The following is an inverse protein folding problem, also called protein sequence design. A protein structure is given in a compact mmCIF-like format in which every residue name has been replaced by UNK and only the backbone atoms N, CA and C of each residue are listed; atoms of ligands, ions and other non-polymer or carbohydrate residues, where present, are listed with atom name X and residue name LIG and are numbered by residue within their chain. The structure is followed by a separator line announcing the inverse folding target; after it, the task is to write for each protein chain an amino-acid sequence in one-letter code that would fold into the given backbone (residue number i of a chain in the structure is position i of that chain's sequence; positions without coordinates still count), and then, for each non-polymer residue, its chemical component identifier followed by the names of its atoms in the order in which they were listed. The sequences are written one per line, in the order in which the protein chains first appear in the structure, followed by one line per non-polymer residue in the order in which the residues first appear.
data_IF_625960956797
#
_entry.id   IF_625960956797
#
_cell.length_a   1.000
_cell.length_b   1.000
_cell.length_c   1.000
_cell.angle_alpha   90.00
_cell.angle_beta   90.00
_cell.angle_gamma   90.00
#
_symmetry.space_group_name_H-M   'P 1'
#
loop_
_entity.id
_entity.type
_entity.pdbx_description
1 polymer ?
#
# COMPACT_ATOMS: atom_id res chain seq x y z
N UNK A 1 -30.20 -23.73 -20.64
CA UNK A 1 -29.86 -23.84 -19.16
C UNK A 1 -29.05 -22.29 -18.92
N UNK A 2 -29.34 -21.01 -19.09
CA UNK A 2 -28.64 -19.59 -18.69
C UNK A 2 -27.87 -19.83 -17.88
N UNK A 3 -26.64 -19.62 -18.03
CA UNK A 3 -25.75 -19.18 -16.88
C UNK A 3 -25.91 -18.10 -16.13
N UNK A 4 -26.52 -17.94 -15.26
CA UNK A 4 -26.92 -15.99 -13.89
C UNK A 4 -25.73 -15.91 -14.31
N UNK A 5 -25.56 -14.56 -15.45
CA UNK A 5 -25.03 -13.44 -14.80
C UNK A 5 -24.27 -12.66 -13.44
N UNK A 6 -22.60 -12.54 -13.96
CA UNK A 6 -22.11 -11.93 -13.08
C UNK A 6 -22.57 -11.25 -11.96
N UNK A 7 -22.81 -11.86 -11.00
CA UNK A 7 -22.76 -11.47 -9.03
C UNK A 7 -21.59 -10.56 -9.32
N UNK A 8 -21.62 -9.14 -8.80
CA UNK A 8 -20.45 -8.24 -8.72
C UNK A 8 -20.04 -8.82 -7.52
N UNK A 9 -18.29 -9.28 -7.71
CA UNK A 9 -17.21 -9.76 -6.77
C UNK A 9 -17.54 -9.15 -4.93
N UNK A 10 -18.03 -7.43 -5.08
CA UNK A 10 -18.56 -6.92 -3.64
C UNK A 10 -19.61 -7.38 -2.93
N UNK A 11 -20.74 -7.98 -3.73
CA UNK A 11 -21.68 -8.09 -3.33
C UNK A 11 -22.00 -9.76 -2.54
N UNK A 12 -20.84 -10.47 -2.91
CA UNK A 12 -20.17 -11.83 -2.32
C UNK A 12 -20.01 -11.45 -0.81
N UNK A 13 -18.97 -10.13 -0.33
CA UNK A 13 -18.87 -9.12 0.72
C UNK A 13 -19.70 -8.41 1.46
N UNK A 14 -21.24 -8.38 1.08
CA UNK A 14 -21.91 -7.59 1.85
C UNK A 14 -22.85 -8.00 2.13
N UNK A 15 -22.72 -9.03 3.49
CA UNK A 15 -23.24 -9.55 4.08
C UNK A 15 -22.76 -9.43 5.45
N UNK A 16 -23.78 -8.34 6.64
CA UNK A 16 -23.71 -7.69 7.41
C UNK A 16 -22.34 -8.39 9.27
N UNK A 17 -20.95 -7.75 8.88
CA UNK A 17 -20.24 -7.86 9.97
C UNK A 17 -19.15 -6.88 9.59
N UNK A 18 -19.25 -5.23 9.14
CA UNK A 18 -18.09 -4.45 8.28
C UNK A 18 -18.15 -4.12 10.21
N UNK A 19 -17.84 -4.63 10.98
CA UNK A 19 -17.41 -3.77 12.67
C UNK A 19 -16.14 -3.68 11.85
N UNK A 20 -15.76 -3.16 11.38
CA UNK A 20 -13.76 -2.73 11.37
C UNK A 20 -13.90 -1.66 12.41
N UNK A 21 -12.81 -2.16 13.68
CA UNK A 21 -12.51 -1.04 14.39
C UNK A 21 -11.86 0.31 13.51
N UNK A 22 -12.71 0.65 13.45
CA UNK A 22 -12.19 2.61 12.85
C UNK A 22 -10.31 3.00 13.63
N UNK A 23 -9.13 3.16 12.73
CA UNK A 23 -7.87 3.21 12.91
C UNK A 23 -7.60 4.92 13.68
N UNK A 24 -7.40 4.09 14.60
CA UNK A 24 -7.15 5.71 15.83
C UNK A 24 -6.56 6.67 14.88
N UNK A 25 -7.27 8.18 14.71
CA UNK A 25 -6.63 9.25 14.23
C UNK A 25 -5.85 8.84 13.08
N UNK A 26 -6.55 9.37 11.82
CA UNK A 26 -5.77 10.09 10.61
C UNK A 26 -4.44 10.98 11.01
N UNK A 27 -3.25 10.81 10.68
CA UNK A 27 -2.23 11.18 10.19
C UNK A 27 -3.01 12.53 9.99
N UNK A 28 -2.36 14.05 10.34
CA UNK A 28 -2.55 15.33 9.78
C UNK A 28 -1.86 15.42 8.18
N UNK A 29 -2.92 15.54 7.49
CA UNK A 29 -2.37 15.64 5.99
C UNK A 29 -1.71 16.42 5.62
N UNK A 30 -0.32 16.14 5.74
CA UNK A 30 0.94 16.97 5.51
C UNK A 30 0.47 17.54 3.79
N UNK A 31 -0.04 18.79 3.88
CA UNK A 31 0.58 19.45 2.91
C UNK A 31 2.20 20.14 2.71
N UNK A 32 2.24 19.52 1.98
CA UNK A 32 3.34 20.31 2.01
C UNK A 32 3.25 21.45 0.89
N UNK A 33 3.24 22.66 1.76
CA UNK A 33 2.58 24.12 0.84
C UNK A 33 4.19 24.56 0.00
N UNK A 34 3.59 25.07 -0.90
CA UNK A 34 4.23 26.22 -1.64
C UNK A 34 4.33 27.78 -1.03
N UNK A 35 5.74 27.97 -0.95
CA UNK A 35 6.04 28.61 0.06
C UNK A 35 5.06 29.96 -0.45
N UNK A 36 5.14 31.05 0.84
CA UNK A 36 4.70 32.46 0.80
C UNK A 36 4.23 33.19 -0.56
N UNK A 37 3.03 33.78 -0.67
CA UNK A 37 3.11 34.59 -1.42
C UNK A 37 3.55 36.08 -0.66
N UNK A 38 4.14 36.72 -1.46
CA UNK A 38 4.77 38.12 -1.33
C UNK A 38 3.59 38.80 -2.64
N UNK A 39 2.22 39.39 -1.92
CA UNK A 39 1.99 40.21 -2.97
C UNK A 39 2.53 41.91 -2.90
N UNK A 40 3.34 42.35 -4.02
CA UNK A 40 3.79 43.41 -4.26
C UNK A 40 3.33 44.02 -6.03
N UNK A 41 2.49 44.54 -5.76
CA UNK A 41 1.56 45.21 -6.84
C UNK A 41 3.47 46.10 -7.86
N UNK A 42 2.85 45.62 -8.88
CA UNK A 42 4.14 45.99 -10.41
C UNK A 42 3.89 47.29 -11.26
N UNK A 43 5.04 47.81 -10.90
CA UNK A 43 5.68 48.58 -11.98
C UNK A 43 7.02 48.97 -12.04
N UNK A 44 7.63 48.43 -13.37
CA UNK A 44 9.18 49.17 -13.42
C UNK A 44 9.92 47.84 -14.21
N UNK A 45 9.83 47.96 -15.34
CA UNK A 45 10.99 46.74 -15.86
C UNK A 45 12.47 47.27 -15.42
N UNK A 46 13.33 46.41 -15.64
CA UNK A 46 14.67 46.15 -16.89
C UNK A 46 15.14 44.68 -16.18
N UNK A 47 16.13 44.44 -17.16
CA UNK A 47 16.41 43.11 -17.92
C UNK A 47 17.48 42.61 -16.09
N UNK A 48 17.37 41.23 -16.33
CA UNK A 48 18.42 40.05 -15.32
C UNK A 48 17.34 39.11 -14.96
N UNK A 49 18.31 38.54 -15.96
CA UNK A 49 18.23 36.94 -15.73
C UNK A 49 17.96 36.21 -14.67
N UNK A 50 16.51 35.81 -14.17
CA UNK A 50 15.91 34.93 -13.71
C UNK A 50 15.89 33.61 -13.77
N UNK A 51 16.61 32.58 -14.00
CA UNK A 51 16.92 31.21 -13.72
C UNK A 51 15.43 31.16 -12.72
N UNK A 52 13.96 30.74 -13.35
CA UNK A 52 13.08 30.39 -12.56
C UNK A 52 12.68 29.07 -11.95
N UNK A 53 13.54 29.21 -10.61
CA UNK A 53 13.28 27.67 -10.00
C UNK A 53 11.57 27.13 -10.77
N UNK A 54 11.46 26.09 -11.61
CA UNK A 54 10.25 25.69 -12.06
C UNK A 54 10.75 24.61 -10.40
N UNK A 55 10.01 24.22 -10.01
CA UNK A 55 9.62 23.05 -9.32
C UNK A 55 9.50 21.97 -10.01
N UNK A 56 10.73 21.93 -10.20
CA UNK A 56 10.49 20.35 -11.20
C UNK A 56 9.57 19.66 -10.19
N UNK A 57 8.33 19.27 -11.02
CA UNK A 57 7.46 18.47 -10.65
C UNK A 57 8.13 16.96 -10.86
N UNK A 58 9.01 16.32 -9.71
CA UNK A 58 9.15 15.05 -9.88
C UNK A 58 8.05 14.46 -9.98
N UNK A 59 7.86 13.42 -10.54
CA UNK A 59 7.21 12.85 -11.42
C UNK A 59 7.51 11.14 -9.86
N UNK A 60 6.28 11.41 -9.61
CA UNK A 60 5.73 10.27 -8.00
C UNK A 60 5.08 9.23 -8.46
N UNK A 61 5.57 7.69 -8.22
CA UNK A 61 5.02 6.63 -8.20
C UNK A 61 4.65 5.75 -7.13
N UNK A 62 3.44 5.50 -6.86
CA UNK A 62 2.86 4.65 -5.25
C UNK A 62 3.13 2.86 -6.14
N UNK A 63 4.38 2.51 -5.53
CA UNK A 63 3.62 0.79 -5.68
C UNK A 63 3.48 0.13 -4.50
N UNK A 64 2.23 -0.47 -5.10
CA UNK A 64 1.14 -1.35 -3.51
C UNK A 64 1.61 -2.74 -4.16
N UNK A 65 2.25 -3.42 -3.03
CA UNK A 65 2.36 -4.86 -2.90
C UNK A 65 2.13 -5.26 -1.70
N UNK A 66 1.63 -6.85 -1.09
CA UNK A 66 1.56 -7.54 -0.28
C UNK A 66 2.79 -7.12 1.03
N UNK A 67 3.92 -6.84 0.73
CA UNK A 67 5.13 -6.42 1.62
C UNK A 67 6.15 -5.52 1.02
N UNK A 68 6.03 -4.94 2.71
CA UNK A 68 7.40 -3.72 2.07
C UNK A 68 8.68 -4.41 1.68
N UNK A 69 10.14 -3.33 0.81
CA UNK A 69 10.91 -4.34 0.64
C UNK A 69 12.06 -3.79 1.93
N UNK A 70 11.59 -4.47 2.94
CA UNK A 70 12.42 -4.30 3.93
C UNK A 70 12.64 -5.11 5.13
N UNK A 71 13.71 -5.16 5.86
CA UNK A 71 14.04 -6.12 6.65
C UNK A 71 13.49 -4.96 8.16
N UNK A 72 12.68 -5.91 8.55
CA UNK A 72 12.29 -5.34 10.22
C UNK A 72 12.99 -5.82 11.50
N UNK A 73 13.21 -5.92 12.27
CA UNK A 73 13.66 -6.33 13.45
C UNK A 73 13.87 -5.51 14.72
N UNK A 74 13.54 -6.06 15.58
CA UNK A 74 13.00 -5.93 16.87
C UNK A 74 14.12 -5.91 17.99
N UNK A 75 15.00 -5.16 18.12
CA UNK A 75 17.02 -5.02 19.01
C UNK A 75 16.38 -5.46 20.23
N UNK A 76 16.67 -6.58 20.98
CA UNK A 76 16.67 -7.26 21.81
C UNK A 76 17.05 -6.50 23.38
N UNK A 77 17.90 -6.23 23.01
CA UNK A 77 18.66 -4.76 23.90
C UNK A 77 18.15 -3.86 24.15
N UNK A 78 17.83 -3.02 23.36
CA UNK A 78 17.23 -1.55 23.29
C UNK A 78 15.60 -1.61 23.01
N UNK A 79 14.94 -2.71 23.03
CA UNK A 79 13.72 -2.90 22.77
C UNK A 79 13.48 -1.77 21.42
N UNK A 80 14.12 -1.55 20.59
CA UNK A 80 14.19 -0.28 19.29
C UNK A 80 13.85 -0.95 18.23
N UNK A 81 13.00 -0.64 17.18
CA UNK A 81 12.92 -1.10 15.68
C UNK A 81 14.22 -0.47 14.74
N UNK A 82 14.60 -1.45 14.36
CA UNK A 82 15.72 -1.21 13.39
C UNK A 82 15.10 -2.02 11.91
N UNK A 83 15.65 -0.76 10.74
CA UNK A 83 15.13 -1.35 9.37
C UNK A 83 16.13 -0.92 8.09
N UNK A 84 15.97 -1.95 7.83
CA UNK A 84 16.86 -1.98 6.13
C UNK A 84 16.24 -2.29 5.05
N UNK A 85 17.01 -1.69 3.99
CA UNK A 85 16.31 -2.19 2.66
C UNK A 85 16.52 -3.74 2.48
N UNK A 86 15.92 -4.12 1.61
CA UNK A 86 16.12 -5.96 1.58
C UNK A 86 16.68 -5.57 -0.13
N UNK A 87 17.41 -5.41 -0.23
CA UNK A 87 18.48 -5.49 -1.78
C UNK A 87 18.01 -6.71 -2.41
N UNK A 88 17.83 -7.84 -2.16
CA UNK A 88 17.40 -8.77 -2.62
C UNK A 88 15.85 -8.74 -3.49
N UNK A 89 14.75 -8.11 -3.02
CA UNK A 89 13.61 -8.15 -3.01
C UNK A 89 13.20 -7.52 -4.24
N UNK A 90 12.84 -8.34 -5.07
CA UNK A 90 11.78 -7.84 -6.46
C UNK A 90 10.87 -6.85 -6.45
N UNK A 91 10.71 -6.55 -5.42
CA UNK A 91 9.85 -5.30 -5.61
C UNK A 91 10.68 -3.94 -5.47
N UNK A 92 11.78 -4.17 -4.89
CA UNK A 92 12.87 -2.56 -4.82
C UNK A 92 13.21 -2.90 -6.39
N UNK A 93 13.54 -3.66 -6.95
CA UNK A 93 13.92 -3.88 -8.60
C UNK A 93 13.14 -3.01 -9.38
N UNK A 94 11.67 -3.07 -8.94
CA UNK A 94 10.51 -2.47 -9.99
C UNK A 94 10.76 -0.80 -10.01
N UNK A 95 11.23 -0.33 -9.26
CA UNK A 95 11.93 0.97 -9.41
C UNK A 95 13.12 1.21 -10.05
N UNK A 96 13.76 -0.11 -10.73
CA UNK A 96 14.61 0.33 -11.87
C UNK A 96 13.86 0.41 -13.20
N UNK A 97 12.63 0.19 -13.48
CA UNK A 97 12.00 0.87 -14.51
C UNK A 97 11.69 2.60 -14.56
N UNK A 98 11.92 3.19 -13.83
CA UNK A 98 11.47 4.61 -13.83
C UNK A 98 12.99 5.15 -14.37
N UNK A 99 12.64 6.55 -14.56
CA UNK A 99 14.06 7.65 -14.04
C UNK A 99 14.34 7.41 -12.83
N UNK A 100 15.35 7.54 -12.86
CA UNK A 100 16.30 8.25 -11.50
C UNK A 100 15.81 9.25 -10.86
N UNK A 101 14.69 10.27 -11.15
CA UNK A 101 14.25 11.59 -11.29
C UNK A 101 13.19 10.96 -10.41
N UNK A 102 12.67 10.26 -10.67
CA UNK A 102 11.11 9.35 -10.39
C UNK A 102 10.99 9.17 -8.59
N UNK A 103 10.28 9.87 -7.44
CA UNK A 103 10.43 9.67 -6.88
C UNK A 103 9.39 8.24 -6.10
N UNK A 104 9.13 7.41 -5.59
CA UNK A 104 9.03 5.99 -5.76
C UNK A 104 8.51 5.95 -4.19
N UNK A 105 7.30 5.64 -3.69
CA UNK A 105 6.88 5.40 -2.62
C UNK A 105 6.28 3.94 -2.54
N UNK A 106 6.59 3.08 -1.99
CA UNK A 106 5.96 1.97 -1.49
C UNK A 106 5.14 1.77 -0.33
N UNK A 107 3.64 0.73 -0.60
CA UNK A 107 2.75 0.50 0.24
C UNK A 107 2.94 -0.89 0.28
N UNK A 108 3.24 -1.46 1.87
CA UNK A 108 3.15 -2.54 2.45
C UNK A 108 3.28 -3.24 3.52
N UNK A 109 3.06 -4.40 4.05
CA UNK A 109 2.76 -5.00 5.34
C UNK A 109 4.43 -5.23 5.24
N UNK A 110 4.72 -5.26 6.54
CA UNK A 110 5.84 -5.56 7.06
C UNK A 110 5.78 -6.96 7.99
N UNK A 111 6.90 -7.57 7.26
CA UNK A 111 7.30 -9.10 7.26
C UNK A 111 7.25 -9.61 9.15
N UNK A 112 6.31 -8.68 10.21
CA UNK A 112 6.64 -8.85 11.51
C UNK A 112 5.60 -8.13 11.76
N UNK A 113 4.71 -8.27 13.53
CA UNK A 113 4.19 -7.72 13.93
C UNK A 113 4.51 -6.67 14.57
N UNK A 114 4.13 -5.49 14.48
CA UNK A 114 4.39 -4.27 15.44
C UNK A 114 2.77 -3.97 15.97
N UNK A 115 3.51 -3.56 17.72
CA UNK A 115 1.87 -3.71 18.64
C UNK A 115 1.11 -2.17 17.98
N UNK A 116 0.33 -2.41 18.53
CA UNK A 116 -0.61 -1.03 18.42
C UNK A 116 -0.34 0.08 19.18
N UNK A 117 0.43 0.27 19.77
CA UNK A 117 1.05 1.19 20.21
C UNK A 117 2.81 2.05 19.54
N UNK A 118 2.63 0.97 19.25
CA UNK A 118 4.40 1.50 18.35
C UNK A 118 4.02 1.66 16.83
N UNK A 119 2.95 1.46 16.29
CA UNK A 119 2.61 1.41 14.69
C UNK A 119 2.80 2.80 14.01
N UNK A 120 2.39 3.81 15.01
CA UNK A 120 2.20 5.63 14.54
C UNK A 120 4.09 6.00 14.51
N UNK A 121 4.80 5.27 14.99
CA UNK A 121 6.02 5.88 15.28
C UNK A 121 7.03 5.54 14.40
N UNK A 122 6.91 4.08 14.30
CA UNK A 122 7.20 3.05 13.05
C UNK A 122 6.53 3.33 11.50
N UNK A 123 5.52 4.19 11.56
CA UNK A 123 4.75 4.37 10.46
C UNK A 123 5.44 5.50 9.89
N UNK A 124 5.93 6.65 10.69
CA UNK A 124 6.59 8.17 10.42
C UNK A 124 8.02 7.87 10.08
N UNK A 125 8.52 6.94 11.12
CA UNK A 125 10.23 6.31 10.85
C UNK A 125 10.49 5.66 9.37
N UNK A 126 9.45 4.67 8.67
CA UNK A 126 9.87 4.23 7.43
C UNK A 126 9.20 4.99 6.16
N UNK A 127 8.34 5.53 6.92
CA UNK A 127 7.94 7.31 5.82
C UNK A 127 8.88 8.13 5.38
N UNK A 128 9.66 8.32 6.41
CA UNK A 128 10.98 9.70 6.57
C UNK A 128 12.27 9.18 5.85
N UNK A 129 12.47 7.45 5.64
CA UNK A 129 13.75 6.87 5.99
C UNK A 129 13.35 6.19 4.37
N UNK A 130 12.73 6.19 4.46
CA UNK A 130 12.67 4.60 3.68
C UNK A 130 11.84 4.81 2.06
N UNK A 131 10.32 5.69 2.22
CA UNK A 131 9.67 6.21 1.81
C UNK A 131 8.69 5.24 1.42
N UNK A 132 8.52 3.99 2.58
CA UNK A 132 7.69 3.22 3.08
C UNK A 132 6.32 3.57 3.47
N UNK A 133 5.45 3.51 3.31
CA UNK A 133 3.93 3.07 3.83
C UNK A 133 3.61 1.90 4.67
N UNK A 134 3.50 1.39 5.98
CA UNK A 134 3.18 0.38 6.29
C UNK A 134 1.78 -0.09 6.66
N UNK A 135 1.60 -0.96 6.01
CA UNK A 135 -0.23 -1.19 6.35
C UNK A 135 -0.23 -2.24 7.35
N UNK A 136 -0.87 -2.14 8.31
CA UNK A 136 -0.96 -3.00 9.62
C UNK A 136 -2.00 -3.49 9.74
N UNK A 137 -1.88 -4.98 9.29
CA UNK A 137 -2.91 -5.78 9.17
C UNK A 137 -3.51 -6.72 10.40
N UNK A 138 -4.72 -6.99 10.92
CA UNK A 138 -4.63 -8.06 12.26
C UNK A 138 -4.45 -9.16 11.62
N UNK A 139 -3.84 -9.59 12.68
CA UNK A 139 -3.14 -11.61 12.48
C UNK A 139 -4.30 -12.07 11.95
N UNK A 140 -4.88 -12.41 12.54
CA UNK A 140 -6.33 -13.30 11.74
C UNK A 140 -6.80 -12.57 10.41
N UNK A 141 -7.07 -11.54 10.24
CA UNK A 141 -7.45 -11.10 9.15
C UNK A 141 -6.42 -11.59 8.04
N UNK A 142 -4.83 -11.27 7.90
CA UNK A 142 -3.88 -11.21 7.39
C UNK A 142 -3.23 -13.04 7.03
N UNK A 143 -3.93 -13.65 7.82
CA UNK A 143 -3.87 -15.20 8.18
C UNK A 143 -4.68 -15.77 7.06
N UNK A 144 -5.90 -15.51 7.20
CA UNK A 144 -7.00 -15.43 6.23
C UNK A 144 -7.10 -15.00 4.67
N UNK A 145 -6.57 -13.87 4.62
CA UNK A 145 -6.43 -13.11 3.32
C UNK A 145 -4.90 -13.66 2.74
N UNK A 146 -4.01 -13.56 3.39
CA UNK A 146 -2.61 -14.43 2.47
C UNK A 146 -2.48 -15.92 2.75
N UNK A 147 -2.90 -16.48 3.36
CA UNK A 147 -2.55 -18.23 3.61
C UNK A 147 -3.73 -18.48 3.04
N UNK A 148 -5.43 -17.68 3.27
CA UNK A 148 -6.29 -18.60 3.18
C UNK A 148 -7.09 -18.24 2.02
N UNK A 149 -6.87 -17.34 1.19
CA UNK A 149 -7.21 -16.80 0.33
C UNK A 149 -6.20 -16.92 -1.20
N UNK A 150 -5.49 -16.29 -0.88
CA UNK A 150 -4.20 -15.27 -1.59
C UNK A 150 -3.50 -17.39 -2.19
N UNK A 151 -2.88 -17.85 -0.98
CA UNK A 151 -2.28 -18.90 -1.23
C UNK A 151 -3.03 -20.20 -1.73
N UNK A 152 -4.35 -20.35 -0.97
CA UNK A 152 -5.18 -21.57 -1.00
C UNK A 152 -6.10 -21.57 -1.60
N UNK A 153 -6.65 -20.26 -2.65
CA UNK A 153 -7.47 -20.18 -3.94
C UNK A 153 -7.01 -19.55 -4.88
N UNK A 154 -6.37 -18.58 -5.02
CA UNK A 154 -5.83 -17.91 -6.03
C UNK A 154 -4.86 -18.24 -6.74
N UNK A 155 -3.49 -18.90 -5.69
CA UNK A 155 -2.56 -19.45 -6.17
C UNK A 155 -2.81 -21.10 -7.34
N UNK A 156 -3.42 -21.27 -6.59
CA UNK A 156 -4.01 -22.85 -7.39
C UNK A 156 -4.65 -22.66 -8.25
N UNK A 157 -5.21 -21.90 -8.39
CA UNK A 157 -6.32 -21.19 -9.86
C UNK A 157 -5.60 -20.84 -11.15
N UNK A 158 -4.78 -19.91 -10.72
CA UNK A 158 -3.64 -19.38 -11.19
C UNK A 158 -2.91 -20.07 -11.81
N UNK A 159 -2.32 -21.49 -11.43
CA UNK A 159 -1.45 -22.12 -11.66
C UNK A 159 -1.83 -23.87 -12.19
N UNK A 160 -3.30 -23.75 -12.66
CA UNK A 160 -4.22 -25.01 -12.80
C UNK A 160 -4.00 -25.61 -12.32
N UNK A 161 -3.78 -25.96 -10.74
CA UNK A 161 -4.07 -26.47 -10.06
C UNK A 161 -5.40 -27.19 -9.50
N UNK A 162 -6.69 -27.20 -10.80
CA UNK A 162 -7.90 -27.14 -10.36
C UNK A 162 -8.37 -28.83 -9.75
N UNK A 163 -9.19 -28.85 -8.72
CA UNK A 163 -9.09 -30.05 -8.31
C UNK A 163 -9.78 -30.52 -9.07
N UNK A 164 -9.52 -31.93 -9.55
CA UNK A 164 -10.12 -33.27 -10.95
C UNK A 164 -11.13 -33.73 -10.34
N UNK A 165 -11.89 -33.53 -8.97
CA UNK A 165 -13.35 -33.96 -8.52
C UNK A 165 -13.62 -32.92 -8.02
N UNK A 166 -15.24 -33.11 -8.40
CA UNK A 166 -16.12 -32.09 -8.05
C UNK A 166 -16.14 -32.08 -6.41
N UNK A 167 -15.97 -33.42 -5.49
CA UNK A 167 -15.37 -33.69 -4.19
C UNK A 167 -14.63 -33.60 -3.54
N UNK A 168 -13.20 -33.25 -4.02
CA UNK A 168 -12.48 -32.92 -3.22
C UNK A 168 -11.12 -31.99 -3.78
N UNK A 169 -12.48 -30.52 -4.23
CA UNK A 169 -12.09 -29.01 -4.15
C UNK A 169 -12.53 -28.81 -3.03
N UNK A 170 -11.53 -27.79 -2.70
CA UNK A 170 -11.88 -26.59 -1.85
C UNK A 170 -12.54 -25.62 -1.99
N UNK A 171 -14.39 -25.95 -1.70
CA UNK A 171 -15.47 -25.05 -2.45
C UNK A 171 -14.72 -23.63 -2.14
N UNK A 172 -15.33 -22.66 -3.18
CA UNK A 172 -15.12 -21.35 -2.54
C UNK A 172 -15.66 -20.88 -1.35
N UNK A 173 -14.31 -20.20 -0.24
CA UNK A 173 -15.11 -19.86 1.03
C UNK A 173 -15.25 -18.51 0.96
N UNK A 174 -16.47 -18.08 1.07
CA UNK A 174 -16.81 -16.75 1.30
C UNK A 174 -16.18 -15.93 2.44
N UNK A 175 -16.19 -16.43 3.16
CA UNK A 175 -15.00 -15.97 4.91
C UNK A 175 -14.15 -15.20 4.01
N UNK A 176 -12.83 -16.59 3.76
CA UNK A 176 -11.97 -15.81 3.02
C UNK A 176 -11.77 -15.30 1.98
N UNK A 177 -12.95 -14.75 0.84
CA UNK A 177 -13.07 -13.72 0.11
C UNK A 177 -13.19 -12.59 0.50
N UNK A 178 -14.23 -12.43 1.85
CA UNK A 178 -14.33 -11.30 2.59
C UNK A 178 -13.41 -10.77 3.45
N UNK A 179 -12.05 -11.57 3.79
CA UNK A 179 -11.06 -11.09 4.11
C UNK A 179 -9.76 -10.70 3.13
N UNK A 180 -9.96 -10.96 1.95
CA UNK A 180 -9.50 -11.14 1.04
C UNK A 180 -10.02 -9.34 0.78
N UNK A 181 -10.81 -9.24 0.21
CA UNK A 181 -11.67 -7.34 0.40
C UNK A 181 -11.63 -6.77 1.08
N UNK A 182 -11.82 -7.01 2.58
CA UNK A 182 -11.18 -6.27 3.75
C UNK A 182 -9.50 -5.88 3.98
N UNK A 183 -8.69 -7.11 3.59
CA UNK A 183 -6.97 -6.68 3.53
C UNK A 183 -6.85 -5.39 2.26
N UNK A 184 -7.52 -5.80 1.36
CA UNK A 184 -7.27 -4.80 -0.10
C UNK A 184 -8.20 -3.66 0.31
N UNK A 185 -9.51 -3.34 1.13
CA UNK A 185 -9.37 -1.95 1.26
C UNK A 185 -8.53 -1.69 1.90
N UNK A 186 -7.95 -2.04 3.29
CA UNK A 186 -7.11 -1.29 4.22
C UNK A 186 -5.68 -0.76 3.62
N UNK A 187 -5.24 -1.77 2.79
CA UNK A 187 -4.15 -1.32 1.68
C UNK A 187 -4.86 0.07 1.00
N UNK A 188 -6.16 -0.05 0.02
CA UNK A 188 -6.79 0.90 0.16
C UNK A 188 -6.45 2.64 0.18
N UNK A 189 -7.34 2.51 1.44
CA UNK A 189 -7.03 3.57 2.43
C UNK A 189 -5.59 4.35 2.92
N UNK A 190 -4.68 3.14 2.88
CA UNK A 190 -3.55 3.58 3.19
C UNK A 190 -2.73 4.26 2.09
N UNK A 191 -3.04 3.86 0.83
CA UNK A 191 -2.41 4.72 -0.50
C UNK A 191 -3.27 6.09 -0.54
N UNK A 192 -4.80 6.36 -0.30
CA UNK A 192 -5.66 7.19 -0.39
C UNK A 192 -4.77 8.59 1.08
N UNK A 193 -4.07 7.91 2.03
CA UNK A 193 -3.37 9.20 2.83
C UNK A 193 -2.37 9.84 2.33
N UNK A 194 -1.68 8.96 1.73
CA UNK A 194 -0.35 9.70 0.60
C UNK A 194 -0.22 9.99 -1.02
N UNK A 195 -1.27 9.59 -1.69
CA UNK A 195 -1.72 10.01 -2.85
C UNK A 195 -1.98 11.58 -3.07
N UNK A 196 -1.31 11.96 -4.32
CA UNK A 196 -1.64 13.04 -4.76
C UNK A 196 -2.43 12.60 -6.02
N UNK A 197 -4.00 12.85 -6.31
CA UNK A 197 -4.60 12.57 -7.48
C UNK A 197 -4.24 13.08 -8.69
N UNK A 198 -4.03 14.64 -8.70
CA UNK A 198 -3.49 15.19 -10.01
C UNK A 198 -2.25 14.39 -10.99
N UNK A 199 -1.27 13.92 -9.63
CA UNK A 199 -0.12 14.27 -10.64
C UNK A 199 0.63 12.71 -10.06
N UNK A 200 -0.02 11.85 -9.49
CA UNK A 200 0.70 10.39 -9.07
C UNK A 200 0.16 9.07 -9.62
N UNK A 201 0.93 8.43 -10.12
CA UNK A 201 0.24 7.10 -10.45
C UNK A 201 0.69 5.65 -9.77
N UNK A 202 -0.48 5.13 -9.29
CA UNK A 202 -0.56 3.80 -8.62
C UNK A 202 0.03 2.65 -9.55
N UNK A 203 1.02 1.68 -8.74
CA UNK A 203 0.97 0.47 -9.52
C UNK A 203 0.73 -0.28 -8.75
N UNK A 204 0.01 -1.44 -8.68
CA UNK A 204 -0.67 -2.84 -7.67
C UNK A 204 0.29 -3.84 -8.62
N UNK A 205 0.50 -4.37 -7.56
CA UNK A 205 1.67 -5.53 -7.93
C UNK A 205 1.29 -7.33 -7.23
N UNK A 206 1.33 -7.99 -8.19
CA UNK A 206 0.71 -9.45 -7.82
C UNK A 206 -0.73 -9.89 -7.44
N UNK A 207 -1.23 -11.05 -7.28
CA UNK A 207 -2.27 -11.44 -6.85
C UNK A 207 -2.63 -11.52 -6.11
N UNK A 208 -2.57 -10.89 -4.48
CA UNK A 208 -2.63 -10.33 -3.41
C UNK A 208 -3.58 -9.53 -3.48
#
# INVERSE_FOLDING_TARGET
MELRSCTNFLDLASGNLLDIPQTPRALPRVMTVPGIISDLDGYGGNDGDSDGTSSVCRERKIIVANMLPLHAQRDAETAKWCFSIDEDSLLLQLKDGFSPETEVIYVGSLKVEVDASEQEEVAQKLLDNFNCVPTFLPHDLQKKFYYGFCKHQLWPLFHYMLPMCPDHGDRFDRLLWQAYVSANKIFADKVMEVINPDDDYIWVHDYH
#
